data_IF_808942827408
#
_entry.id   IF_808942827408
#
_cell.length_a   1.000
_cell.length_b   1.000
_cell.length_c   1.000
_cell.angle_alpha   90.00
_cell.angle_beta   90.00
_cell.angle_gamma   90.00
#
_symmetry.space_group_name_H-M   'P 1'
#
loop_
_entity.id
_entity.type
_entity.pdbx_description
1 polymer ?
#
# COMPACT_ATOMS: atom_id res chain seq x y z
N UNK A 1 24.34 16.52 15.46
CA UNK A 1 22.90 17.49 15.90
C UNK A 1 23.09 18.05 16.92
N UNK A 2 23.00 19.65 16.89
CA UNK A 2 22.87 20.26 18.00
C UNK A 2 21.69 19.81 19.30
N UNK A 3 21.61 20.06 20.02
CA UNK A 3 20.79 20.32 21.29
C UNK A 3 19.53 21.02 20.56
N UNK A 4 19.91 21.90 20.63
CA UNK A 4 18.60 22.67 19.97
C UNK A 4 17.92 22.39 19.02
N UNK A 5 18.23 21.90 17.75
CA UNK A 5 17.83 20.78 17.20
C UNK A 5 16.64 19.50 17.41
N UNK A 6 17.26 19.16 18.53
CA UNK A 6 16.57 17.90 18.97
C UNK A 6 15.82 18.75 20.47
N UNK A 7 15.59 19.34 20.46
CA UNK A 7 15.00 20.39 21.58
C UNK A 7 13.48 21.33 20.49
N UNK A 8 14.31 21.45 19.09
CA UNK A 8 12.77 22.21 18.60
C UNK A 8 11.93 20.80 17.33
N UNK A 9 12.19 19.65 18.20
CA UNK A 9 10.90 18.53 17.26
C UNK A 9 9.76 18.67 18.25
N UNK A 10 9.23 18.61 17.61
CA UNK A 10 7.41 18.59 18.16
C UNK A 10 7.08 17.98 19.03
N UNK A 11 7.97 16.62 19.39
CA UNK A 11 8.17 15.70 20.62
C UNK A 11 8.85 16.15 21.85
N UNK A 12 10.35 16.63 21.75
CA UNK A 12 10.91 16.95 22.77
C UNK A 12 10.04 17.86 23.43
N UNK A 13 9.67 19.34 23.16
CA UNK A 13 8.57 19.55 23.52
C UNK A 13 7.21 18.71 23.69
N UNK A 14 6.61 17.89 23.40
CA UNK A 14 5.66 17.27 24.00
C UNK A 14 6.64 17.00 25.55
N UNK A 15 7.55 15.86 25.56
CA UNK A 15 8.01 15.38 26.82
C UNK A 15 8.15 16.41 27.72
N UNK A 16 8.54 17.36 27.12
CA UNK A 16 8.66 19.38 28.17
C UNK A 16 7.66 19.46 28.66
N UNK A 17 6.68 19.22 27.70
CA UNK A 17 5.89 19.53 28.42
C UNK A 17 4.26 18.92 28.87
N UNK A 18 4.86 17.38 29.02
CA UNK A 18 4.64 16.30 30.16
C UNK A 18 5.03 16.80 31.36
N UNK A 19 6.17 17.23 31.82
CA UNK A 19 6.80 17.78 32.45
C UNK A 19 6.03 19.30 33.65
N UNK A 20 5.64 20.22 32.60
CA UNK A 20 4.79 21.40 32.90
C UNK A 20 3.37 21.71 32.77
N UNK A 21 2.88 20.56 33.02
CA UNK A 21 1.09 20.80 32.63
C UNK A 21 0.14 20.64 33.81
N UNK A 22 -0.49 21.43 34.37
CA UNK A 22 -1.28 21.41 35.29
C UNK A 22 -2.38 20.37 35.42
N UNK A 23 -2.61 20.43 36.97
CA UNK A 23 -3.51 19.42 37.46
C UNK A 23 -4.48 18.76 36.09
N UNK A 24 -5.09 19.33 35.72
CA UNK A 24 -6.47 19.03 34.59
C UNK A 24 -5.90 17.33 34.00
N UNK A 25 -4.90 17.72 33.94
CA UNK A 25 -4.43 16.76 32.65
C UNK A 25 -3.65 15.50 33.05
N UNK A 26 -3.56 15.60 34.83
CA UNK A 26 -3.02 14.46 35.72
C UNK A 26 -4.43 13.24 35.84
N UNK A 27 -5.26 13.81 35.88
CA UNK A 27 -6.77 12.98 35.85
C UNK A 27 -6.44 12.30 34.44
N UNK A 28 -7.05 12.87 33.03
CA UNK A 28 -7.01 12.20 32.13
C UNK A 28 -5.85 11.57 32.01
N UNK A 29 -4.49 11.41 32.32
CA UNK A 29 -3.43 10.40 32.03
C UNK A 29 -3.64 9.15 32.81
N UNK A 30 -4.20 9.73 33.94
CA UNK A 30 -4.26 8.59 34.91
C UNK A 30 -5.76 7.64 34.15
N UNK A 31 -6.35 8.06 33.75
CA UNK A 31 -7.68 7.67 33.39
C UNK A 31 -6.95 6.62 32.33
N UNK A 32 -5.93 7.44 30.92
CA UNK A 32 -5.49 6.65 30.17
C UNK A 32 -3.93 5.44 30.29
N UNK A 33 -3.83 5.52 31.55
CA UNK A 33 -3.03 4.54 32.17
C UNK A 33 -3.68 3.44 32.60
N UNK A 34 -5.23 3.62 33.48
CA UNK A 34 -5.97 2.71 33.78
C UNK A 34 -6.14 1.37 32.40
N UNK A 35 -6.89 2.15 31.52
CA UNK A 35 -7.13 1.83 29.88
C UNK A 35 -6.23 1.38 29.53
N UNK A 36 -4.75 1.19 29.72
CA UNK A 36 -3.61 1.25 29.18
C UNK A 36 -3.49 -0.50 29.67
N UNK A 37 -3.53 -0.76 30.91
CA UNK A 37 -3.01 -1.73 32.20
C UNK A 37 -4.65 -2.80 32.13
N UNK A 38 -5.30 -1.87 31.69
CA UNK A 38 -6.70 -3.21 31.67
C UNK A 38 -6.42 -3.67 29.90
N UNK A 39 -6.63 -3.41 28.69
CA UNK A 39 -6.52 -3.87 27.39
C UNK A 39 -4.71 -4.01 27.50
N UNK A 40 -3.98 -3.75 27.84
CA UNK A 40 -2.50 -4.66 28.07
C UNK A 40 -1.69 -4.70 29.20
N UNK A 41 -2.47 -5.51 29.96
CA UNK A 41 -1.72 -6.03 31.36
C UNK A 41 -0.01 -6.04 31.49
N UNK A 42 0.44 -6.66 30.33
CA UNK A 42 1.98 -7.11 29.71
C UNK A 42 2.89 -6.22 29.60
N UNK A 43 1.83 -5.13 29.10
CA UNK A 43 2.90 -3.69 29.20
C UNK A 43 3.66 -3.24 29.85
N UNK A 44 3.01 -3.39 31.32
CA UNK A 44 4.76 -2.76 32.47
C UNK A 44 5.78 -3.70 32.56
N UNK A 45 5.52 -5.33 32.51
CA UNK A 45 6.50 -6.51 32.40
C UNK A 45 7.45 -5.80 31.27
N UNK A 46 7.09 -5.95 29.68
CA UNK A 46 7.45 -5.35 28.71
C UNK A 46 8.31 -3.77 28.78
N UNK A 47 7.92 -3.19 29.24
CA UNK A 47 8.64 -1.61 29.75
C UNK A 47 9.59 -2.41 30.70
N UNK A 48 9.38 -2.77 31.89
CA UNK A 48 10.52 -2.94 32.89
C UNK A 48 11.20 -3.88 32.07
N UNK A 49 11.28 -4.78 30.96
CA UNK A 49 12.23 -5.56 30.39
C UNK A 49 13.04 -4.84 29.15
N UNK A 50 12.83 -3.76 28.64
CA UNK A 50 13.08 -2.62 27.98
C UNK A 50 13.99 -1.56 28.92
N UNK A 51 13.40 -1.04 30.28
CA UNK A 51 14.80 -0.57 31.66
C UNK A 51 15.20 -1.39 31.96
N UNK A 52 15.07 -2.82 31.94
CA UNK A 52 16.30 -3.76 32.82
C UNK A 52 17.64 -4.11 31.61
N UNK A 53 17.31 -4.47 30.50
CA UNK A 53 18.10 -4.79 29.32
C UNK A 53 18.44 -4.19 28.22
N UNK A 54 17.87 -2.74 27.87
CA UNK A 54 17.97 -2.02 26.97
C UNK A 54 19.25 -1.15 27.61
N UNK A 55 20.12 -0.31 26.36
CA UNK A 55 20.94 0.56 26.52
C UNK A 55 20.31 1.84 26.59
N UNK A 56 20.43 3.60 26.90
CA UNK A 56 19.46 4.74 27.00
C UNK A 56 19.34 4.65 25.68
N UNK A 57 20.15 4.88 24.74
CA UNK A 57 19.65 4.91 23.04
C UNK A 57 18.68 4.12 22.85
N UNK A 58 18.89 2.27 23.14
CA UNK A 58 18.20 1.17 22.35
C UNK A 58 16.49 1.70 23.09
N UNK A 59 16.46 1.76 24.10
CA UNK A 59 15.33 2.56 24.98
C UNK A 59 14.81 3.59 24.07
N UNK A 60 15.17 4.15 23.82
CA UNK A 60 14.77 5.71 23.38
C UNK A 60 14.45 5.30 21.72
N UNK A 61 15.00 4.03 21.19
CA UNK A 61 14.98 3.35 19.95
C UNK A 61 13.55 2.85 19.88
N UNK A 62 13.51 2.19 21.46
CA UNK A 62 12.56 1.23 21.39
C UNK A 62 10.77 1.91 21.71
N UNK A 63 10.96 2.99 21.82
CA UNK A 63 10.04 3.91 22.44
C UNK A 63 9.16 4.51 21.43
N UNK A 64 10.42 5.32 20.22
CA UNK A 64 10.37 5.64 19.49
C UNK A 64 9.57 4.68 18.03
N UNK A 65 9.81 3.62 18.18
CA UNK A 65 9.19 2.68 17.46
C UNK A 65 7.66 2.16 17.57
N UNK A 66 7.71 2.30 18.83
CA UNK A 66 6.22 2.05 19.52
C UNK A 66 5.36 2.93 19.72
N UNK A 67 5.69 4.07 19.54
CA UNK A 67 5.35 5.46 18.88
C UNK A 67 4.32 5.43 17.62
N UNK A 68 5.57 5.14 16.52
CA UNK A 68 5.33 5.16 15.38
C UNK A 68 4.19 3.78 14.97
N UNK A 69 4.46 2.79 15.92
CA UNK A 69 3.27 1.46 15.57
C UNK A 69 2.21 1.93 16.20
N UNK A 70 2.01 2.87 17.49
CA UNK A 70 0.62 3.70 17.44
C UNK A 70 0.29 4.82 16.56
N UNK A 71 0.81 5.33 16.13
CA UNK A 71 0.43 6.42 14.98
C UNK A 71 -0.34 5.42 13.65
N UNK A 72 0.70 4.65 13.26
CA UNK A 72 0.16 3.49 12.28
C UNK A 72 -1.22 2.94 12.58
N UNK A 73 -0.88 1.72 13.58
CA UNK A 73 -2.15 1.42 14.23
C UNK A 73 -3.51 2.34 14.56
N UNK A 74 -3.25 3.30 14.60
CA UNK A 74 -4.47 4.17 14.83
C UNK A 74 -4.93 4.82 13.28
N UNK A 75 -4.07 4.82 12.94
CA UNK A 75 -4.75 5.65 10.91
C UNK A 75 -5.61 3.92 10.39
N UNK A 76 -4.69 2.88 11.18
CA UNK A 76 -5.02 1.29 10.46
C UNK A 76 -6.33 0.77 10.72
N UNK A 77 -6.79 1.88 12.29
CA UNK A 77 -8.35 0.78 12.90
C UNK A 77 -9.32 1.48 11.83
N UNK A 78 -9.02 2.85 11.36
CA UNK A 78 -10.43 3.86 11.06
C UNK A 78 -10.66 3.26 9.70
N UNK A 79 -9.79 2.32 9.10
CA UNK A 79 -9.96 1.98 7.95
C UNK A 79 -11.10 1.11 7.93
N UNK A 80 -11.41 0.06 9.09
CA UNK A 80 -12.19 -0.84 9.70
C UNK A 80 -11.49 -2.40 9.44
N UNK A 81 -10.62 -2.95 9.64
CA UNK A 81 -9.77 -3.73 9.00
C UNK A 81 -10.41 -5.44 9.25
N UNK A 82 -10.40 -5.84 8.80
CA UNK A 82 -11.03 -7.17 9.60
C UNK A 82 -9.80 -7.74 10.44
N UNK A 83 -10.39 -9.25 11.01
CA UNK A 83 -9.57 -9.52 12.70
C UNK A 83 -8.39 -10.31 12.18
N UNK A 84 -8.27 -10.72 10.59
CA UNK A 84 -7.12 -11.17 10.25
C UNK A 84 -6.04 -10.13 9.84
N UNK A 85 -6.47 -9.42 8.92
CA UNK A 85 -5.63 -7.95 9.00
C UNK A 85 -5.30 -7.40 10.14
N UNK A 86 -5.98 -7.49 10.86
CA UNK A 86 -5.57 -6.72 12.12
C UNK A 86 -4.21 -7.83 12.95
N UNK A 87 -4.25 -9.02 12.95
CA UNK A 87 -3.45 -9.86 13.21
C UNK A 87 -1.87 -9.84 12.60
N UNK A 88 -1.88 -10.04 11.26
CA UNK A 88 -1.03 -10.18 10.65
C UNK A 88 -0.37 -8.44 10.67
N UNK A 89 -1.12 -7.25 10.76
CA UNK A 89 -0.18 -6.13 10.78
C UNK A 89 0.14 -5.80 11.96
N UNK A 90 -0.29 -6.15 13.41
CA UNK A 90 0.55 -6.76 14.57
C UNK A 90 1.69 -7.67 14.64
N UNK A 91 2.05 -8.51 14.10
CA UNK A 91 2.71 -9.69 13.90
C UNK A 91 4.02 -9.05 12.96
N UNK A 92 3.65 -7.89 11.88
CA UNK A 92 4.96 -7.23 10.86
C UNK A 92 5.09 -6.34 12.23
N UNK A 93 4.65 -5.38 12.75
CA UNK A 93 5.03 -4.69 14.11
C UNK A 93 5.65 -5.37 14.96
N UNK A 94 5.57 -6.25 15.58
CA UNK A 94 6.17 -7.39 16.27
C UNK A 94 7.91 -7.43 16.25
N UNK A 95 7.36 -8.42 14.76
CA UNK A 95 8.86 -8.44 14.30
C UNK A 95 9.90 -7.71 13.83
N UNK A 96 9.05 -6.35 13.60
CA UNK A 96 10.44 -4.74 13.00
C UNK A 96 10.31 -4.25 14.87
N UNK A 97 9.71 -4.47 15.48
CA UNK A 97 10.01 -4.05 16.94
C UNK A 97 11.50 -4.79 17.78
N UNK A 98 11.34 -6.05 17.58
CA UNK A 98 12.01 -7.15 18.15
C UNK A 98 13.39 -6.64 17.36
N UNK A 99 13.20 -6.31 15.54
CA UNK A 99 14.66 -6.52 14.69
C UNK A 99 15.52 -5.04 15.15
N UNK A 100 14.85 -4.16 15.84
CA UNK A 100 15.21 -2.74 16.23
C UNK A 100 15.79 -2.51 17.42
N UNK A 101 15.13 -3.37 18.56
CA UNK A 101 15.98 -3.86 19.94
C UNK A 101 16.40 -4.91 20.12
N UNK A 102 17.34 -5.64 19.75
CA UNK A 102 18.11 -6.76 19.91
C UNK A 102 17.96 -6.94 21.47
N UNK A 103 18.68 -6.09 22.07
CA UNK A 103 18.92 -6.35 23.48
C UNK A 103 18.24 -6.56 24.14
N UNK A 104 16.81 -6.00 24.03
CA UNK A 104 15.23 -6.10 24.43
C UNK A 104 14.25 -7.25 24.89
N UNK A 105 14.15 -7.45 25.78
CA UNK A 105 13.33 -9.15 25.56
C UNK A 105 11.91 -8.55 24.95
N UNK A 106 11.19 -9.42 24.02
CA UNK A 106 10.24 -9.38 23.42
C UNK A 106 9.36 -9.98 23.87
N UNK A 107 9.13 -11.04 24.67
CA UNK A 107 8.39 -12.27 25.71
C UNK A 107 6.99 -11.19 25.71
N UNK A 108 6.92 -10.16 26.00
CA UNK A 108 5.93 -9.65 26.62
C UNK A 108 5.12 -8.30 25.45
N UNK A 109 5.50 -8.56 24.76
CA UNK A 109 4.96 -7.58 23.46
C UNK A 109 3.66 -8.21 22.59
N UNK A 110 3.11 -7.58 22.62
CA UNK A 110 1.93 -8.12 22.37
C UNK A 110 1.14 -6.64 21.42
N UNK A 111 1.37 -6.65 20.55
CA UNK A 111 0.57 -5.30 19.76
C UNK A 111 -0.88 -5.64 19.23
N UNK A 112 -1.45 -6.78 19.55
CA UNK A 112 -2.60 -6.77 19.56
C UNK A 112 -3.43 -6.26 20.38
N UNK A 113 -3.55 -6.43 21.58
CA UNK A 113 -3.47 -5.75 22.89
C UNK A 113 -3.65 -4.59 23.10
N UNK A 114 -2.01 -3.69 22.62
CA UNK A 114 -2.03 -2.30 22.36
C UNK A 114 -3.05 -1.90 21.57
N UNK A 115 -3.44 -2.94 19.94
CA UNK A 115 -4.35 -2.00 19.07
C UNK A 115 -6.04 -1.90 20.08
N UNK A 116 -5.80 -2.89 20.86
CA UNK A 116 -7.44 -3.19 21.39
C UNK A 116 -7.44 -1.72 22.43
N UNK A 117 -6.25 -1.58 23.13
CA UNK A 117 -5.76 -0.21 23.81
C UNK A 117 -6.37 1.00 22.38
N UNK A 118 -5.55 1.51 21.98
CA UNK A 118 -5.97 2.45 20.59
C UNK A 118 -7.36 2.68 20.34
N UNK A 119 -7.99 1.29 20.26
CA UNK A 119 -9.63 0.60 19.67
C UNK A 119 -10.43 1.88 21.00
N UNK A 120 -9.77 1.56 22.22
CA UNK A 120 -10.71 2.28 23.51
C UNK A 120 -10.43 3.64 23.41
N UNK A 121 -8.92 4.31 22.89
CA UNK A 121 -9.08 5.60 23.13
C UNK A 121 -9.74 6.46 22.03
N UNK A 122 -9.50 5.94 20.80
CA UNK A 122 -10.66 6.25 19.61
C UNK A 122 -12.23 6.24 20.45
N UNK A 123 -12.84 5.18 20.68
CA UNK A 123 -14.21 5.07 21.01
C UNK A 123 -14.27 5.86 22.05
N UNK A 124 -13.26 6.13 23.27
CA UNK A 124 -13.84 7.67 24.44
C UNK A 124 -13.53 8.78 23.43
N UNK A 125 -12.96 9.10 22.83
CA UNK A 125 -12.93 10.22 22.19
C UNK A 125 -13.94 10.86 21.02
N UNK A 126 -14.53 9.58 20.55
CA UNK A 126 -15.96 9.31 19.55
C UNK A 126 -16.79 10.09 20.78
N UNK A 127 -17.37 8.70 21.75
CA UNK A 127 -18.16 9.64 23.34
C UNK A 127 -17.98 10.92 23.35
N UNK A 128 -16.82 11.34 23.33
CA UNK A 128 -16.20 13.06 24.27
C UNK A 128 -16.63 13.88 22.93
N UNK A 129 -16.93 13.72 21.56
CA UNK A 129 -16.72 14.42 20.74
C UNK A 129 -17.74 14.13 19.33
N UNK A 130 -18.89 14.09 19.34
CA UNK A 130 -19.69 13.44 18.38
C UNK A 130 -19.37 13.76 16.93
N UNK A 131 -18.53 15.19 16.47
CA UNK A 131 -18.38 15.93 15.43
C UNK A 131 -17.27 14.74 14.85
N UNK A 132 -16.76 14.16 15.68
CA UNK A 132 -15.33 13.23 15.47
C UNK A 132 -15.43 12.33 14.20
N UNK A 133 -16.29 11.48 14.35
CA UNK A 133 -17.19 10.86 13.51
C UNK A 133 -17.05 11.38 12.04
N UNK A 134 -17.44 12.37 11.72
CA UNK A 134 -17.69 13.17 10.50
C UNK A 134 -16.28 13.40 10.40
N UNK A 135 -15.35 13.67 10.54
CA UNK A 135 -14.11 14.33 10.51
C UNK A 135 -13.28 12.68 10.40
N UNK A 136 -13.30 11.87 10.47
CA UNK A 136 -12.54 10.29 10.57
C UNK A 136 -13.09 9.98 9.19
N UNK A 137 -14.51 10.22 8.94
CA UNK A 137 -15.18 9.64 7.97
C UNK A 137 -15.06 10.11 6.33
N UNK A 138 -14.56 11.54 6.48
CA UNK A 138 -14.19 12.44 5.52
C UNK A 138 -12.68 12.22 5.47
N UNK A 139 -11.66 11.34 5.80
CA UNK A 139 -10.49 11.18 6.19
C UNK A 139 -10.25 9.50 4.71
N UNK A 140 -11.12 8.96 5.12
CA UNK A 140 -11.68 7.69 4.34
C UNK A 140 -11.95 7.84 2.59
N UNK A 141 -11.50 6.96 1.75
CA UNK A 141 -10.77 6.23 2.05
C UNK A 141 -9.24 6.80 2.31
N UNK A 142 -7.62 5.38 3.21
CA UNK A 142 -6.77 6.48 2.88
C UNK A 142 -6.10 5.41 1.32
N UNK A 143 -5.28 6.40 0.47
CA UNK A 143 -5.08 5.83 -0.82
C UNK A 143 -3.44 6.34 -1.32
N UNK A 144 -3.14 6.93 -0.67
CA UNK A 144 -1.63 7.62 -0.78
C UNK A 144 -1.34 8.20 0.43
N UNK A 145 -0.13 8.91 0.19
CA UNK A 145 0.85 9.73 1.51
C UNK A 145 0.00 10.54 1.93
N UNK A 146 -0.43 11.48 0.91
CA UNK A 146 -1.04 12.84 1.63
C UNK A 146 -2.70 12.32 2.49
N UNK A 147 -3.17 11.64 2.17
CA UNK A 147 -4.07 11.23 2.81
C UNK A 147 -3.70 10.74 4.13
N UNK A 148 -2.55 9.84 3.98
CA UNK A 148 -2.44 8.98 5.45
C UNK A 148 -1.89 10.62 6.43
N UNK A 149 -0.89 11.49 5.43
CA UNK A 149 -0.69 12.46 6.27
C UNK A 149 -1.65 13.53 7.00
N UNK A 150 -2.96 13.60 6.59
CA UNK A 150 -4.07 14.09 7.04
C UNK A 150 -5.04 13.25 8.19
N UNK A 151 -4.67 12.31 8.49
CA UNK A 151 -5.58 11.41 8.96
C UNK A 151 -3.99 11.02 10.60
N UNK A 152 -3.16 11.00 9.47
CA UNK A 152 -2.01 11.39 10.95
C UNK A 152 -2.24 12.51 12.14
N UNK A 153 -2.04 13.85 10.70
CA UNK A 153 -2.64 14.97 11.75
C UNK A 153 -3.92 15.35 12.75
N UNK A 154 -4.88 14.68 11.83
CA UNK A 154 -6.63 14.90 12.73
C UNK A 154 -6.16 13.63 13.92
N UNK A 155 -5.82 12.58 13.56
CA UNK A 155 -5.54 11.91 14.62
C UNK A 155 -4.72 11.90 16.03
N UNK A 156 -4.13 13.58 15.87
CA UNK A 156 -2.87 13.74 16.78
C UNK A 156 -2.68 13.59 18.27
N UNK A 157 -4.45 13.71 18.55
CA UNK A 157 -4.61 13.74 19.96
C UNK A 157 -4.31 12.69 20.59
N UNK A 158 -4.98 11.45 19.54
CA UNK A 158 -5.15 9.68 20.49
C UNK A 158 -3.94 9.48 20.24
N UNK A 159 -3.10 9.50 19.56
CA UNK A 159 -2.03 8.82 19.41
C UNK A 159 -0.72 10.06 20.10
N UNK A 160 -1.14 10.77 20.85
CA UNK A 160 -0.51 11.60 22.26
C UNK A 160 -0.63 10.49 23.37
N UNK A 161 -2.07 10.74 23.11
CA UNK A 161 -2.75 9.87 24.43
C UNK A 161 -2.14 8.63 24.69
N UNK A 162 -1.80 7.90 23.72
CA UNK A 162 -1.81 6.84 23.74
C UNK A 162 0.05 6.72 24.31
N UNK A 163 0.57 7.42 23.36
CA UNK A 163 2.11 8.13 23.92
C UNK A 163 2.63 8.25 25.89
N UNK A 164 1.28 8.97 25.95
CA UNK A 164 1.32 9.72 27.44
C UNK A 164 1.13 8.15 28.26
N UNK A 165 0.11 7.12 28.19
CA UNK A 165 -0.25 6.67 28.88
C UNK A 165 1.17 5.47 29.02
N UNK A 166 1.94 4.97 27.57
CA UNK A 166 3.28 4.10 27.55
C UNK A 166 3.89 4.85 28.62
N UNK A 167 4.12 6.24 28.54
CA UNK A 167 5.42 6.84 29.65
C UNK A 167 5.23 6.86 30.59
N UNK A 168 3.42 7.08 31.20
CA UNK A 168 2.98 8.09 32.92
C UNK A 168 3.10 7.05 33.25
N UNK A 169 2.62 5.78 33.19
CA UNK A 169 2.70 4.67 33.80
C UNK A 169 3.47 4.32 34.68
N UNK A 170 5.13 4.78 34.53
CA UNK A 170 6.13 4.60 35.24
C UNK A 170 6.95 5.86 35.31
N UNK A 171 6.51 7.00 35.46
CA UNK A 171 7.55 7.89 35.06
C UNK A 171 8.29 8.15 36.51
N UNK A 172 7.76 7.98 37.16
CA UNK A 172 9.07 7.93 38.52
C UNK A 172 10.25 6.91 38.43
N UNK A 173 10.04 5.51 37.90
CA UNK A 173 10.81 4.70 37.81
C UNK A 173 11.76 5.42 36.68
N UNK A 174 11.41 5.36 35.86
CA UNK A 174 11.60 6.03 34.28
C UNK A 174 12.84 7.77 34.60
N UNK A 175 12.46 8.03 35.68
CA UNK A 175 13.38 9.41 35.67
C UNK A 175 14.67 8.71 36.84
N UNK A 176 14.22 7.48 37.92
CA UNK A 176 15.22 7.47 38.77
C UNK A 176 16.27 6.18 37.85
N UNK A 177 15.69 6.02 36.97
CA UNK A 177 16.70 4.82 35.70
C UNK A 177 18.10 5.48 35.14
N UNK A 178 17.53 6.76 35.02
CA UNK A 178 18.67 7.97 33.92
C UNK A 178 19.52 8.79 34.63
N UNK A 179 20.68 8.81 34.63
CA UNK A 179 21.44 10.04 34.83
C UNK A 179 21.18 11.46 33.91
N UNK A 180 21.59 12.36 34.42
CA UNK A 180 21.01 13.33 32.85
C UNK A 180 22.10 13.20 31.60
N UNK A 181 22.92 12.66 31.68
CA UNK A 181 24.09 11.66 30.19
C UNK A 181 22.95 11.01 29.74
N UNK A 182 22.79 9.89 30.44
CA UNK A 182 21.75 8.94 29.60
C UNK A 182 20.14 9.25 29.21
N UNK A 183 19.88 9.78 29.90
CA UNK A 183 18.62 10.63 29.70
C UNK A 183 19.07 11.39 28.29
N UNK A 184 20.11 12.25 27.95
CA UNK A 184 20.24 12.82 26.54
C UNK A 184 20.47 11.70 25.39
N UNK A 185 20.98 10.25 25.79
CA UNK A 185 20.98 9.32 24.85
C UNK A 185 19.58 8.73 24.54
N UNK A 186 18.69 8.48 25.32
CA UNK A 186 17.56 8.25 25.32
C UNK A 186 16.93 9.02 24.08
N UNK A 187 16.70 10.93 24.33
CA UNK A 187 16.14 11.63 23.91
C UNK A 187 16.56 11.45 22.44
N UNK A 188 17.95 11.65 22.66
CA UNK A 188 18.38 11.65 21.17
C UNK A 188 18.52 9.93 20.37
N UNK A 189 18.66 9.52 20.62
CA UNK A 189 17.78 8.11 19.80
C UNK A 189 16.59 8.10 19.66
N UNK A 190 15.69 8.34 20.65
CA UNK A 190 14.31 8.64 20.14
C UNK A 190 14.02 9.64 18.64
N UNK A 191 14.27 11.10 19.06
CA UNK A 191 14.27 11.40 18.28
C UNK A 191 15.14 11.60 16.60
N UNK A 192 16.26 10.42 16.52
CA UNK A 192 16.79 9.73 15.23
C UNK A 192 15.76 8.98 15.02
N UNK A 193 15.43 8.15 15.20
CA UNK A 193 14.62 7.14 15.20
C UNK A 193 13.00 7.54 14.01
N UNK A 194 12.56 8.69 14.64
CA UNK A 194 11.74 9.31 13.97
C UNK A 194 11.99 10.18 12.78
N UNK A 195 13.45 10.92 12.37
CA UNK A 195 13.75 11.22 11.38
C UNK A 195 13.96 10.20 9.97
N UNK A 196 14.73 8.78 10.60
CA UNK A 196 15.00 7.34 9.71
C UNK A 196 13.88 7.24 8.98
N UNK A 197 12.29 6.90 9.36
CA UNK A 197 11.16 6.24 8.62
C UNK A 197 10.97 6.10 7.25
N UNK A 198 11.45 7.92 6.80
CA UNK A 198 11.46 7.47 5.64
C UNK A 198 12.23 6.77 4.79
N UNK A 199 11.67 5.54 4.30
CA UNK A 199 12.51 4.55 3.23
C UNK A 199 13.15 3.44 4.23
N UNK A 200 12.95 3.02 5.57
CA UNK A 200 13.71 1.90 6.20
C UNK A 200 12.87 0.80 5.42
N UNK A 201 13.86 0.04 5.38
CA UNK A 201 13.53 -1.25 4.62
C UNK A 201 13.13 -2.34 5.88
N UNK A 202 11.52 -2.75 5.98
CA UNK A 202 11.14 -3.94 6.50
C UNK A 202 10.23 -3.21 7.40
N UNK A 203 10.17 -1.86 7.61
CA UNK A 203 8.88 -1.20 8.01
C UNK A 203 7.95 -1.58 7.55
N UNK A 204 7.07 -2.06 8.72
CA UNK A 204 5.59 -2.34 7.76
C UNK A 204 4.63 -1.38 7.57
N UNK A 205 4.98 -1.26 6.08
CA UNK A 205 5.00 -0.31 5.33
C UNK A 205 3.53 0.37 5.41
N UNK A 206 3.28 1.12 5.13
CA UNK A 206 1.96 2.24 4.57
C UNK A 206 1.13 1.07 3.63
N UNK A 207 1.71 0.36 2.99
CA UNK A 207 1.38 -0.19 2.15
C UNK A 207 0.13 -1.41 2.67
N UNK A 208 0.50 -2.17 3.58
CA UNK A 208 -0.96 -2.68 4.36
C UNK A 208 -1.59 -1.67 4.67
N UNK A 209 -1.99 -0.59 4.81
CA UNK A 209 -2.90 0.45 5.11
C UNK A 209 -3.23 0.76 3.73
N UNK A 210 -2.38 1.16 3.03
CA UNK A 210 -3.12 1.83 1.48
C UNK A 210 -4.01 0.26 0.91
N UNK A 211 -3.25 -1.41 1.23
CA UNK A 211 -3.82 -2.18 0.18
C UNK A 211 -5.31 -2.58 0.51
N UNK A 212 -5.96 -1.71 1.86
CA UNK A 212 -7.42 -1.82 2.27
C UNK A 212 -7.85 -0.99 1.64
N UNK A 213 -7.53 0.48 1.23
CA UNK A 213 -8.06 1.34 0.26
C UNK A 213 -8.25 0.73 -1.23
N UNK A 214 -7.53 0.20 -1.59
CA UNK A 214 -6.97 -0.70 -2.73
C UNK A 214 -7.85 -2.21 -2.97
N UNK A 215 -8.30 -2.74 -1.93
CA UNK A 215 -9.21 -4.17 -1.70
C UNK A 215 -10.50 -3.51 -2.38
N UNK A 216 -11.31 -2.29 -2.28
CA UNK A 216 -12.76 -2.30 -3.33
C UNK A 216 -12.60 -2.09 -4.50
N UNK A 217 -11.00 -1.89 -5.22
CA UNK A 217 -11.40 -2.17 -6.77
C UNK A 217 -9.95 -3.17 -7.24
N UNK A 218 -10.20 -4.33 -6.50
CA UNK A 218 -9.97 -5.83 -7.20
C UNK A 218 -10.84 -6.05 -8.12
N UNK A 219 -10.67 -5.29 -9.48
CA UNK A 219 -10.78 -5.89 -10.39
C UNK A 219 -10.35 -7.19 -10.46
N UNK A 220 -11.53 -8.37 -9.82
CA UNK A 220 -11.01 -9.77 -9.97
C UNK A 220 -10.49 -10.13 -11.77
N UNK A 221 -9.17 -9.98 -11.68
CA UNK A 221 -8.51 -10.15 -13.09
C UNK A 221 -8.85 -11.78 -12.27
N UNK A 222 -9.83 -11.82 -13.83
CA UNK A 222 -10.44 -12.89 -13.40
C UNK A 222 -9.04 -14.24 -13.82
N UNK A 223 -8.69 -14.61 -13.41
CA UNK A 223 -7.34 -15.69 -13.22
C UNK A 223 -7.51 -17.18 -14.74
N UNK A 224 -8.57 -16.88 -15.12
CA UNK A 224 -9.33 -17.01 -16.57
C UNK A 224 -8.66 -16.37 -17.77
N UNK A 225 -7.40 -16.82 -17.74
CA UNK A 225 -6.84 -15.90 -19.29
C UNK A 225 -7.46 -16.28 -20.25
N UNK A 226 -8.84 -15.87 -19.91
CA UNK A 226 -10.03 -15.87 -21.23
C UNK A 226 -9.11 -14.89 -22.31
N UNK A 227 -8.36 -15.20 -23.09
CA UNK A 227 -7.73 -14.26 -24.11
C UNK A 227 -8.83 -13.67 -25.02
N UNK A 228 -8.67 -11.93 -25.22
CA UNK A 228 -10.15 -11.53 -26.06
C UNK A 228 -9.13 -12.00 -27.49
N UNK A 229 -10.46 -12.61 -28.52
CA UNK A 229 -9.99 -13.57 -30.07
C UNK A 229 -9.82 -11.90 -30.92
N UNK A 230 -8.88 -11.27 -31.16
CA UNK A 230 -9.22 -10.59 -32.71
C UNK A 230 -9.88 -11.01 -33.77
N UNK A 231 -11.41 -10.49 -33.77
CA UNK A 231 -12.06 -10.56 -34.79
C UNK A 231 -11.85 -9.88 -36.19
N UNK A 232 -12.50 -10.34 -37.28
CA UNK A 232 -12.50 -9.27 -38.49
C UNK A 232 -11.24 -9.89 -39.61
N UNK A 233 -10.99 -8.99 -40.39
CA UNK A 233 -9.85 -8.89 -41.07
C UNK A 233 -8.90 -8.18 -40.72
N UNK A 234 -7.72 -9.24 -40.82
CA UNK A 234 -6.73 -7.85 -40.40
C UNK A 234 -6.23 -6.70 -41.33
N UNK A 235 -5.66 -6.12 -40.75
CA UNK A 235 -5.39 -4.57 -41.31
C UNK A 235 -4.02 -4.40 -42.01
N UNK A 236 -4.16 -4.61 -43.10
CA UNK A 236 -2.80 -4.50 -44.06
C UNK A 236 -1.67 -3.69 -43.37
N UNK A 237 -0.44 -4.06 -43.20
CA UNK A 237 0.50 -2.70 -42.78
C UNK A 237 0.60 -1.78 -42.91
N UNK A 238 0.97 -1.97 -45.16
CA UNK A 238 0.54 -0.36 -45.58
C UNK A 238 -0.66 0.42 -45.18
N UNK A 239 -1.27 0.33 -44.63
CA UNK A 239 -2.36 1.17 -43.93
C UNK A 239 -1.73 2.34 -43.00
N UNK A 240 -1.28 1.45 -42.47
CA UNK A 240 -0.64 2.40 -41.55
C UNK A 240 1.13 2.69 -40.73
N UNK A 241 1.79 2.05 -42.37
CA UNK A 241 2.73 2.09 -41.78
C UNK A 241 3.66 2.32 -43.42
N UNK A 242 4.79 2.64 -43.98
CA UNK A 242 5.61 3.05 -45.41
C UNK A 242 6.84 2.02 -44.76
N UNK A 243 6.89 1.02 -45.93
CA UNK A 243 8.10 0.31 -45.93
C UNK A 243 8.91 1.29 -46.33
N UNK A 244 10.58 1.04 -45.37
CA UNK A 244 11.80 1.81 -46.06
C UNK A 244 12.67 0.65 -46.32
N UNK A 245 13.46 1.63 -46.98
CA UNK A 245 14.97 0.64 -47.48
C UNK A 245 16.09 0.69 -46.42
N UNK A 246 16.01 2.17 -45.59
CA UNK A 246 17.15 2.12 -44.22
C UNK A 246 16.36 2.85 -43.91
N UNK A 247 17.44 2.54 -42.12
CA UNK A 247 16.86 3.36 -41.09
C UNK A 247 17.73 4.32 -40.42
N UNK A 248 17.57 4.99 -39.74
CA UNK A 248 18.67 5.58 -39.22
C UNK A 248 19.41 5.47 -38.34
N UNK A 249 20.62 4.98 -38.45
CA UNK A 249 22.19 4.13 -37.44
C UNK A 249 21.39 2.75 -36.96
N UNK A 250 21.89 3.00 -35.89
CA UNK A 250 21.52 1.43 -34.97
C UNK A 250 20.00 1.93 -34.15
N UNK A 251 18.95 1.62 -35.21
CA UNK A 251 18.06 1.67 -34.77
C UNK A 251 17.27 0.34 -34.06
N UNK A 252 16.87 0.14 -32.89
CA UNK A 252 15.94 -0.84 -32.33
C UNK A 252 14.87 -0.81 -32.32
N UNK A 253 13.97 -2.37 -32.25
CA UNK A 253 12.39 -2.11 -32.62
C UNK A 253 12.35 -2.45 -31.49
N UNK A 254 11.44 -1.81 -30.54
CA UNK A 254 10.86 -1.57 -28.97
C UNK A 254 9.83 -3.19 -29.02
N UNK A 255 9.13 -3.91 -30.22
CA UNK A 255 8.46 -5.04 -29.73
C UNK A 255 9.64 -6.22 -29.58
N UNK A 256 10.30 -6.34 -30.04
CA UNK A 256 10.83 -7.72 -30.03
C UNK A 256 12.19 -7.34 -29.16
N UNK A 257 12.89 -5.53 -29.24
CA UNK A 257 14.63 -5.39 -28.98
C UNK A 257 15.66 -5.97 -29.92
N UNK A 258 14.94 -5.83 -30.57
CA UNK A 258 16.46 -6.50 -31.40
C UNK A 258 16.38 -4.79 -32.45
N UNK A 259 17.59 -5.09 -32.98
CA UNK A 259 18.05 -4.31 -34.19
C UNK A 259 18.06 -4.18 -35.43
N UNK A 260 17.05 -3.23 -36.00
CA UNK A 260 16.46 -2.77 -37.25
C UNK A 260 17.63 -3.13 -38.72
N UNK A 261 17.97 -4.12 -38.80
CA UNK A 261 18.86 -4.25 -39.63
C UNK A 261 18.49 -4.63 -41.26
N UNK A 262 18.68 -2.83 -42.24
CA UNK A 262 17.92 -3.23 -43.10
C UNK A 262 18.57 -4.07 -43.93
N UNK A 263 19.50 -4.60 -44.52
CA UNK A 263 20.25 -5.69 -44.73
C UNK A 263 20.02 -6.93 -44.87
N UNK A 264 19.80 -7.58 -44.34
CA UNK A 264 18.59 -8.84 -43.76
C UNK A 264 17.59 -9.17 -44.98
N UNK A 265 17.90 -9.80 -46.14
CA UNK A 265 16.74 -9.94 -47.03
C UNK A 265 15.64 -10.93 -46.44
N UNK A 266 15.41 -10.81 -45.36
CA UNK A 266 13.92 -11.23 -44.78
C UNK A 266 13.37 -10.75 -43.80
N UNK A 267 14.23 -9.32 -43.41
CA UNK A 267 13.45 -8.42 -42.38
C UNK A 267 13.03 -7.07 -43.16
N UNK A 268 12.04 -6.75 -43.24
CA UNK A 268 11.52 -5.51 -44.04
C UNK A 268 11.40 -4.71 -42.87
N UNK A 269 11.96 -3.05 -42.93
CA UNK A 269 11.77 -2.60 -41.97
C UNK A 269 10.26 -1.56 -42.48
N UNK A 270 9.85 -0.72 -41.64
CA UNK A 270 8.62 -0.43 -41.76
C UNK A 270 9.16 1.09 -41.16
N UNK A 271 7.91 2.28 -41.59
CA UNK A 271 7.93 3.62 -40.40
C UNK A 271 6.33 4.17 -40.32
N UNK A 272 6.11 4.25 -39.25
CA UNK A 272 4.93 4.45 -38.66
C UNK A 272 4.91 6.05 -39.25
N UNK A 273 3.11 7.01 -39.12
CA UNK A 273 2.91 7.72 -39.68
C UNK A 273 3.88 9.06 -38.47
N UNK A 274 3.88 8.75 -37.29
CA UNK A 274 4.48 9.38 -36.04
C UNK A 274 5.99 9.44 -36.22
N UNK A 275 6.59 8.52 -37.24
CA UNK A 275 8.36 8.40 -37.37
C UNK A 275 8.64 7.71 -36.71
N UNK A 276 7.66 6.39 -36.15
CA UNK A 276 9.27 5.39 -34.92
C UNK A 276 9.02 4.28 -36.37
N UNK A 277 10.36 3.46 -35.98
CA UNK A 277 10.52 2.33 -36.83
C UNK A 277 10.41 1.01 -36.54
N UNK A 278 9.77 -0.08 -36.95
CA UNK A 278 9.42 -1.61 -36.88
C UNK A 278 9.95 -2.57 -37.50
N UNK A 279 10.41 -4.16 -37.28
CA UNK A 279 10.35 -5.01 -37.99
C UNK A 279 8.69 -4.90 -38.38
N UNK A 280 8.51 -4.72 -40.12
CA UNK A 280 7.15 -5.69 -40.60
C UNK A 280 6.42 -6.36 -39.72
N UNK A 281 7.12 -7.50 -39.63
CA UNK A 281 6.70 -8.67 -38.78
C UNK A 281 6.11 -8.18 -37.42
N UNK A 282 6.34 -7.39 -36.77
CA UNK A 282 6.55 -7.26 -35.26
C UNK A 282 5.33 -6.12 -35.00
N UNK A 283 5.04 -5.73 -35.55
CA UNK A 283 4.19 -3.68 -36.09
C UNK A 283 2.63 -4.33 -36.68
N UNK A 284 2.44 -5.58 -37.48
CA UNK A 284 1.76 -6.23 -37.73
C UNK A 284 1.33 -7.11 -37.30
N UNK A 285 2.29 -7.69 -36.17
CA UNK A 285 1.82 -8.72 -34.78
C UNK A 285 1.12 -8.25 -33.94
N UNK A 286 1.69 -6.66 -33.55
CA UNK A 286 0.72 -5.70 -32.40
C UNK A 286 -0.88 -5.53 -33.04
N UNK A 287 -0.36 -4.93 -34.23
CA UNK A 287 -2.26 -4.82 -34.46
C UNK A 287 -2.96 -5.69 -34.42
N UNK A 288 -2.35 -6.86 -35.12
CA UNK A 288 -3.58 -7.80 -35.84
C UNK A 288 -3.59 -8.93 -35.00
N UNK A 289 -2.80 -9.39 -33.95
CA UNK A 289 -2.32 -10.31 -33.07
C UNK A 289 -2.80 -10.13 -31.69
N UNK A 290 -1.97 -9.00 -31.46
CA UNK A 290 -2.26 -8.72 -29.76
C UNK A 290 -3.88 -8.36 -29.37
N UNK A 291 -4.17 -9.21 -28.50
CA UNK A 291 -5.63 -8.86 -27.89
C UNK A 291 -6.08 -7.65 -26.74
N UNK A 292 -4.61 -7.09 -26.73
CA UNK A 292 -4.67 -5.84 -25.76
C UNK A 292 -5.28 -4.16 -26.67
N UNK A 293 -6.06 -3.78 -25.68
CA UNK A 293 -7.04 -2.42 -26.39
C UNK A 293 -6.60 -1.78 -26.44
N UNK A 294 -4.78 -1.61 -26.57
CA UNK A 294 -4.33 -0.21 -27.09
C UNK A 294 -3.50 -0.39 -28.41
N UNK A 295 -3.89 -1.63 -29.07
CA UNK A 295 -2.92 -2.73 -30.31
C UNK A 295 -2.85 -1.76 -31.43
N UNK A 296 -4.08 -0.57 -31.34
CA UNK A 296 -4.13 0.30 -32.75
C UNK A 296 -3.31 1.34 -32.31
N UNK A 297 -2.42 1.28 -31.88
CA UNK A 297 -1.48 2.76 -30.98
C UNK A 297 -0.27 2.50 -31.36
N UNK A 298 0.86 3.17 -31.65
CA UNK A 298 2.25 3.31 -31.40
C UNK A 298 2.75 2.61 -30.56
N UNK A 299 3.68 1.18 -30.54
CA UNK A 299 4.24 0.93 -28.78
C UNK A 299 4.86 2.11 -28.62
N UNK A 300 5.60 2.93 -29.50
CA UNK A 300 7.21 4.08 -28.59
C UNK A 300 6.20 5.25 -28.44
N UNK A 301 5.02 5.50 -28.88
CA UNK A 301 4.10 7.13 -28.61
C UNK A 301 3.59 6.87 -28.54
N UNK A 302 2.35 5.85 -28.68
CA UNK A 302 0.73 5.44 -28.35
C UNK A 302 0.34 6.24 -29.53
N UNK A 303 0.70 7.50 -30.27
CA UNK A 303 0.03 7.75 -31.51
C UNK A 303 -1.12 6.92 -31.93
N UNK A 304 -2.52 7.36 -32.73
CA UNK A 304 -3.11 6.16 -33.24
C UNK A 304 -2.99 5.55 -34.68
N UNK A 305 -2.48 4.60 -35.34
CA UNK A 305 -1.99 4.02 -36.01
C UNK A 305 -2.85 3.45 -37.22
N UNK A 306 -4.16 3.00 -36.44
CA UNK A 306 -5.23 2.81 -37.87
C UNK A 306 -6.57 2.49 -37.02
N UNK A 307 -7.82 1.88 -37.41
CA UNK A 307 -9.08 1.86 -37.04
C UNK A 307 -9.05 0.76 -35.51
N UNK A 308 -9.32 1.30 -34.96
CA UNK A 308 -9.51 -0.16 -33.67
C UNK A 308 -10.15 -1.53 -34.07
N UNK A 309 -9.37 -2.55 -34.13
CA UNK A 309 -10.32 -4.29 -34.42
C UNK A 309 -10.79 -4.36 -33.51
N UNK A 310 -12.28 -5.05 -34.23
CA UNK A 310 -12.64 -5.43 -32.93
C UNK A 310 -12.26 -6.88 -32.39
N UNK A 311 -12.74 -7.11 -30.91
CA UNK A 311 -12.45 -8.26 -30.32
C UNK A 311 -13.72 -8.80 -29.73
N UNK A 312 -13.77 -9.92 -29.22
CA UNK A 312 -14.77 -11.17 -28.77
C UNK A 312 -14.12 -11.56 -27.19
N UNK A 313 -14.85 -11.36 -26.38
CA UNK A 313 -14.43 -12.24 -25.32
C UNK A 313 -14.54 -13.52 -25.68
N UNK A 314 -13.76 -14.50 -25.19
CA UNK A 314 -13.80 -16.09 -25.61
C UNK A 314 -14.99 -16.78 -24.81
N UNK A 315 -15.62 -16.19 -24.03
CA UNK A 315 -17.25 -16.72 -23.32
C UNK A 315 -18.09 -16.12 -24.83
N UNK A 316 -18.04 -15.10 -25.45
CA UNK A 316 -18.85 -14.63 -25.99
C UNK A 316 -19.26 -15.43 -27.58
N UNK A 317 -18.23 -15.98 -27.83
CA UNK A 317 -18.01 -16.96 -28.75
C UNK A 317 -19.08 -18.39 -28.68
N UNK A 318 -18.72 -19.18 -27.28
CA UNK A 318 -19.39 -19.81 -27.11
C UNK A 318 -20.89 -20.18 -27.54
N UNK A 319 -21.68 -18.57 -26.48
CA UNK A 319 -22.91 -18.23 -27.16
C UNK A 319 -23.77 -18.46 -28.59
N UNK A 320 -22.38 -17.75 -29.63
CA UNK A 320 -23.37 -17.58 -30.68
C UNK A 320 -23.46 -19.32 -31.15
N UNK A 321 -22.23 -19.70 -31.05
CA UNK A 321 -21.87 -21.21 -31.58
C UNK A 321 -22.85 -23.01 -31.35
N UNK A 322 -23.68 -22.23 -29.88
CA UNK A 322 -24.82 -22.94 -29.45
C UNK A 322 -25.81 -22.78 -30.16
N UNK A 323 -26.08 -21.29 -30.22
CA UNK A 323 -27.38 -20.76 -30.52
C UNK A 323 -27.87 -21.52 -31.64
N UNK A 324 -25.99 -21.13 -33.32
CA UNK A 324 -26.34 -21.99 -34.41
C UNK A 324 -26.53 -23.49 -34.21
N UNK A 325 -25.87 -24.10 -33.69
CA UNK A 325 -26.21 -25.39 -33.40
C UNK A 325 -27.83 -25.71 -33.13
N UNK A 326 -28.22 -24.74 -31.94
CA UNK A 326 -29.79 -25.49 -31.45
C UNK A 326 -30.85 -24.89 -32.53
N UNK A 327 -30.15 -24.05 -33.64
CA UNK A 327 -30.77 -23.27 -34.65
C UNK A 327 -31.07 -24.56 -35.76
N UNK A 328 -29.72 -25.58 -35.77
CA UNK A 328 -29.60 -26.27 -37.08
C UNK A 328 -30.87 -27.35 -36.41
N UNK A 329 -30.57 -27.69 -35.26
CA UNK A 329 -31.13 -29.10 -34.31
C UNK A 329 -32.76 -28.54 -34.74
N UNK A 330 -33.57 -27.81 -34.84
CA UNK A 330 -35.10 -27.63 -34.43
C UNK A 330 -34.96 -27.53 -36.16
N UNK A 331 -33.99 -26.53 -36.96
CA UNK A 331 -34.56 -27.02 -38.44
C UNK A 331 -34.33 -28.10 -39.35
N UNK A 332 -33.48 -29.31 -38.32
CA UNK A 332 -33.65 -30.72 -38.90
C UNK A 332 -34.94 -31.69 -37.68
N UNK A 333 -35.29 -30.98 -36.71
CA UNK A 333 -36.65 -31.70 -36.26
C UNK A 333 -37.87 -31.35 -37.33
N UNK A 334 -38.27 -29.99 -37.22
CA UNK A 334 -39.01 -30.33 -38.59
C UNK A 334 -38.86 -30.47 -39.89
N UNK A 335 -37.63 -31.19 -40.36
CA UNK A 335 -37.78 -31.53 -41.48
C UNK A 335 -37.96 -33.46 -41.51
N UNK A 336 -38.08 -33.63 -40.24
CA UNK A 336 -38.31 -35.49 -40.13
C UNK A 336 -39.67 -35.23 -39.98
N UNK A 337 -40.68 -34.33 -39.42
CA UNK A 337 -42.31 -34.27 -39.30
C UNK A 337 -42.82 -34.79 -41.07
N UNK A 338 -41.97 -33.98 -42.27
CA UNK A 338 -42.63 -33.97 -43.57
C UNK A 338 -42.70 -35.30 -44.20
N UNK A 339 -42.22 -36.47 -43.57
CA UNK A 339 -41.68 -37.56 -44.15
C UNK A 339 -42.88 -38.79 -43.55
N UNK A 340 -43.41 -38.18 -42.67
CA UNK A 340 -44.39 -39.48 -41.89
C UNK A 340 -46.10 -38.86 -42.22
N UNK A 341 -46.34 -37.88 -43.59
CA UNK A 341 -47.74 -37.65 -43.72
C UNK A 341 -47.36 -38.10 -45.51
#
# INVERSE_FOLDING_TARGET
MSLSQALNSGLVKTLLLVHRHSSRFRAVRQQHCVLLSNAYPAFSELRRDALTYGSPEEIGQFFSVMNKAAQYITVFIIQSPSAAQMWNYCEQWETYIASRCPSIPMLHLHLYQFMVFIRTLREAALIEKPNYEEGEQALLPIRDIESYEKAENFLGFIMGQAFYAMLDSDYGAFHGHFSTRQFRGFLRSFGQEEKVWEGLPGAPMLNVALQLGQQNVQFETNDTTLEYEVTGEPIHYSEFCQLVSSTPGATTCNICASDIEATHPTETAVVTACGHFFHTVCIDTWVNRSALSNSNTCPSCRTVLCRRRSRVHASDQVDAHNQDMEELADAMADSQIGLAL
#
